data_IF_593207224954
#
_entry.id   IF_593207224954
#
_cell.length_a   1.000
_cell.length_b   1.000
_cell.length_c   1.000
_cell.angle_alpha   90.00
_cell.angle_beta   90.00
_cell.angle_gamma   90.00
#
_symmetry.space_group_name_H-M   'P 1'
#
loop_
_entity.id
_entity.type
_entity.pdbx_description
1 polymer ?
#
# COMPACT_ATOMS: atom_id res chain seq x y z
N UNK A 1 -22.76 -23.39 69.19
CA UNK A 1 -23.09 -22.65 67.99
C UNK A 1 -21.89 -22.57 67.30
N UNK A 2 -21.92 -23.01 66.11
CA UNK A 2 -20.71 -22.81 64.85
C UNK A 2 -21.06 -22.30 64.45
N UNK A 3 -20.48 -20.73 63.71
CA UNK A 3 -21.06 -19.95 62.53
C UNK A 3 -20.04 -20.78 62.08
N UNK A 4 -20.48 -20.81 60.56
CA UNK A 4 -20.24 -21.13 59.48
C UNK A 4 -19.82 -19.76 58.44
N UNK A 5 -18.59 -19.49 58.64
CA UNK A 5 -18.25 -18.37 57.10
C UNK A 5 -18.37 -18.87 56.08
N UNK A 6 -19.15 -17.98 55.59
CA UNK A 6 -19.95 -18.50 53.68
C UNK A 6 -18.87 -17.54 52.92
N UNK A 7 -17.59 -18.22 52.52
CA UNK A 7 -16.66 -17.36 51.49
C UNK A 7 -16.77 -16.88 50.61
N UNK A 8 -18.04 -16.15 50.03
CA UNK A 8 -18.31 -15.34 48.47
C UNK A 8 -17.06 -15.53 47.79
N UNK A 9 -16.42 -16.22 46.91
CA UNK A 9 -15.33 -15.70 46.06
C UNK A 9 -16.19 -14.76 44.54
N UNK A 10 -16.15 -13.92 44.50
CA UNK A 10 -16.12 -12.81 43.95
C UNK A 10 -15.37 -13.53 42.51
N UNK A 11 -15.67 -14.29 41.56
CA UNK A 11 -15.14 -14.05 40.03
C UNK A 11 -15.14 -12.79 39.53
N UNK A 12 -14.45 -12.14 39.52
CA UNK A 12 -13.89 -10.92 38.80
C UNK A 12 -13.43 -11.51 37.50
N UNK A 13 -14.84 -11.17 36.90
CA UNK A 13 -14.37 -11.73 35.51
C UNK A 13 -13.79 -9.98 34.60
N UNK A 14 -12.40 -9.78 34.46
CA UNK A 14 -11.69 -9.08 33.83
C UNK A 14 -12.47 -9.11 32.71
N UNK A 15 -13.08 -8.59 32.05
CA UNK A 15 -13.02 -8.06 30.45
C UNK A 15 -11.84 -7.73 29.77
N UNK A 16 -10.86 -8.68 29.44
CA UNK A 16 -9.80 -8.48 28.55
C UNK A 16 -9.86 -7.21 27.74
N UNK A 17 -9.29 -6.29 28.60
CA UNK A 17 -9.10 -4.93 27.19
C UNK A 17 -9.28 -5.16 26.01
N UNK A 18 -9.84 -4.75 24.60
CA UNK A 18 -9.44 -5.11 23.40
C UNK A 18 -7.91 -4.68 23.08
N UNK A 19 -7.44 -5.57 22.08
CA UNK A 19 -6.04 -5.32 22.04
C UNK A 19 -6.05 -3.59 20.97
N UNK A 20 -5.59 -2.47 20.80
CA UNK A 20 -5.65 -1.40 20.33
C UNK A 20 -4.61 -1.55 19.40
N UNK A 21 -4.74 -0.91 18.10
CA UNK A 21 -3.54 -1.12 17.16
C UNK A 21 -4.15 0.40 16.45
N UNK A 22 -3.09 1.10 16.35
CA UNK A 22 -2.79 1.81 14.56
C UNK A 22 -2.47 1.69 13.70
N UNK A 23 -3.71 1.56 12.38
CA UNK A 23 -3.00 1.34 10.70
C UNK A 23 -2.70 2.50 10.37
N UNK A 24 -1.17 3.08 9.82
CA UNK A 24 -0.79 3.79 8.95
C UNK A 24 -1.12 3.31 7.40
N UNK A 25 -1.30 4.53 6.92
CA UNK A 25 -2.48 4.38 5.36
C UNK A 25 -1.39 4.81 4.22
N UNK A 26 -2.46 6.00 4.09
CA UNK A 26 -1.83 6.92 2.76
C UNK A 26 -2.82 8.14 2.66
N UNK A 27 -2.84 8.92 1.56
CA UNK A 27 -3.73 10.03 1.82
C UNK A 27 -5.45 8.65 0.82
N UNK A 28 -6.28 10.03 1.50
CA UNK A 28 -7.60 9.45 0.95
C UNK A 28 -7.70 9.63 -0.15
N UNK A 29 -7.55 9.87 -1.03
CA UNK A 29 -7.38 9.75 -2.58
C UNK A 29 -6.99 8.62 -3.03
N UNK A 30 -5.87 7.87 -1.75
CA UNK A 30 -5.46 6.56 -2.71
C UNK A 30 -6.24 4.96 -1.93
N UNK A 31 -5.73 4.00 -2.65
CA UNK A 31 -6.48 2.38 -2.10
C UNK A 31 -6.38 2.32 -0.89
N UNK A 32 -5.05 2.31 -0.02
CA UNK A 32 -4.37 2.38 1.54
C UNK A 32 -5.94 2.69 1.90
N UNK A 33 -5.89 3.64 2.26
CA UNK A 33 -6.74 4.53 3.24
C UNK A 33 -8.23 3.61 3.00
N UNK A 34 -9.18 3.25 2.27
CA UNK A 34 -10.36 2.96 1.75
C UNK A 34 -10.50 1.28 2.07
N UNK A 35 -9.09 0.82 1.86
CA UNK A 35 -9.37 -0.67 2.13
C UNK A 35 -8.53 -1.02 3.52
N UNK A 36 -7.64 0.02 4.14
CA UNK A 36 -7.55 -0.60 5.08
C UNK A 36 -8.33 -0.37 6.12
N UNK A 37 -9.62 0.53 6.01
CA UNK A 37 -11.04 0.87 6.91
C UNK A 37 -11.62 -0.45 6.21
N UNK A 38 -11.82 -1.21 5.40
CA UNK A 38 -12.48 -2.31 5.53
C UNK A 38 -11.49 -3.94 6.15
N UNK A 39 -10.07 -3.72 6.09
CA UNK A 39 -9.47 -5.00 6.78
C UNK A 39 -9.50 -4.68 8.40
N UNK A 40 -9.93 -2.94 8.86
CA UNK A 40 -9.89 -2.97 10.50
C UNK A 40 -10.91 -3.10 10.82
N UNK A 41 -12.01 -2.85 10.12
CA UNK A 41 -13.15 -3.75 10.47
C UNK A 41 -13.73 -5.11 10.50
N UNK A 42 -12.89 -5.91 9.74
CA UNK A 42 -12.49 -7.09 9.83
C UNK A 42 -11.47 -8.18 10.53
N UNK A 43 -10.56 -6.98 11.04
CA UNK A 43 -9.87 -7.53 12.17
C UNK A 43 -10.07 -6.96 13.06
N UNK A 44 -11.10 -6.40 13.69
CA UNK A 44 -11.88 -5.90 15.02
C UNK A 44 -13.02 -7.10 15.33
N UNK A 45 -13.99 -7.33 14.11
CA UNK A 45 -15.05 -8.10 14.04
C UNK A 45 -15.12 -9.72 14.52
N UNK A 46 -13.71 -10.11 14.16
CA UNK A 46 -13.07 -11.49 13.61
C UNK A 46 -11.92 -12.09 14.94
N UNK A 47 -11.13 -10.44 15.07
CA UNK A 47 -10.17 -11.02 16.00
C UNK A 47 -10.48 -10.37 17.22
N UNK A 48 -11.39 -9.16 17.40
CA UNK A 48 -11.49 -8.43 18.77
C UNK A 48 -10.30 -7.28 18.98
N UNK A 49 -9.88 -7.75 17.64
CA UNK A 49 -8.62 -6.15 17.71
C UNK A 49 -9.29 -4.20 17.21
N UNK A 50 -8.88 -3.60 18.14
CA UNK A 50 -9.99 -2.15 17.58
C UNK A 50 -8.57 -1.80 16.82
N UNK A 51 -8.70 -1.57 15.45
CA UNK A 51 -7.86 -1.04 14.58
C UNK A 51 -8.14 0.46 13.99
N UNK A 52 -7.45 1.65 14.82
CA UNK A 52 -7.58 2.47 14.02
C UNK A 52 -6.79 3.08 12.91
N UNK A 53 -7.48 3.28 12.09
CA UNK A 53 -7.25 3.71 10.44
C UNK A 53 -6.45 5.28 10.24
N UNK A 54 -5.40 5.30 10.12
CA UNK A 54 -4.62 6.96 10.22
C UNK A 54 -4.60 7.01 8.54
N UNK A 55 -4.68 8.34 7.71
CA UNK A 55 -4.04 8.85 7.03
C UNK A 55 -2.83 9.35 7.15
N UNK A 56 -1.46 8.71 6.25
CA UNK A 56 -0.59 8.96 6.04
C UNK A 56 0.39 9.84 4.69
N UNK A 57 1.22 10.14 4.73
CA UNK A 57 2.58 10.19 3.53
C UNK A 57 2.30 8.46 2.91
N UNK A 58 2.53 8.13 3.15
CA UNK A 58 2.42 6.47 2.58
C UNK A 58 3.68 5.72 3.34
N UNK A 59 4.12 5.41 2.31
CA UNK A 59 4.87 4.07 2.66
C UNK A 59 5.96 4.40 3.69
N UNK A 60 7.21 5.17 3.33
CA UNK A 60 8.16 5.70 3.76
C UNK A 60 7.54 6.08 5.81
N UNK A 61 6.94 6.99 5.80
CA UNK A 61 6.29 7.61 6.60
C UNK A 61 5.94 6.53 7.91
N UNK A 62 4.76 5.15 6.70
CA UNK A 62 4.13 4.05 7.25
C UNK A 62 5.10 3.67 8.39
N UNK A 63 6.98 3.34 7.89
CA UNK A 63 7.92 2.50 8.13
C UNK A 63 8.51 3.39 9.16
N UNK A 64 8.90 4.62 9.30
CA UNK A 64 8.79 5.58 10.18
C UNK A 64 7.90 5.95 11.02
N UNK A 65 6.94 5.60 11.15
CA UNK A 65 5.73 5.86 12.24
C UNK A 65 5.66 3.88 13.25
N UNK A 66 5.80 3.33 12.53
CA UNK A 66 5.92 1.94 13.41
C UNK A 66 7.58 1.89 14.14
N UNK A 67 8.36 2.70 13.31
CA UNK A 67 9.69 2.52 14.30
C UNK A 67 9.85 3.37 15.21
N UNK A 68 9.11 4.40 15.14
CA UNK A 68 8.61 5.33 16.50
C UNK A 68 8.16 4.93 16.99
N UNK A 69 7.22 3.77 16.98
CA UNK A 69 5.86 3.28 17.95
C UNK A 69 4.72 4.11 17.69
N UNK A 70 4.89 4.68 16.91
CA UNK A 70 3.06 5.36 16.83
C UNK A 70 2.14 4.51 16.20
N UNK A 71 2.41 3.61 15.11
CA UNK A 71 1.92 2.75 14.55
C UNK A 71 2.32 1.28 14.89
N UNK A 72 1.38 0.39 14.86
CA UNK A 72 1.52 -0.84 15.07
C UNK A 72 1.39 -1.83 13.59
N UNK A 73 0.58 -1.22 12.83
CA UNK A 73 0.21 -1.58 11.56
C UNK A 73 0.33 -0.40 10.64
N UNK A 74 0.48 -0.73 9.12
CA UNK A 74 1.56 0.03 7.76
C UNK A 74 0.93 -0.86 6.71
N UNK A 75 0.50 0.54 5.73
CA UNK A 75 0.67 -0.37 4.40
C UNK A 75 1.47 0.10 3.96
N UNK A 76 2.30 -0.48 2.80
CA UNK A 76 3.26 -0.06 2.41
C UNK A 76 3.72 -0.95 0.60
N UNK A 77 4.64 -0.36 -0.09
CA UNK A 77 4.94 -0.67 -1.14
C UNK A 77 6.20 -1.78 -0.92
N UNK A 78 6.32 -3.02 -1.53
CA UNK A 78 7.31 -3.87 -1.23
C UNK A 78 8.47 -3.63 -1.46
N UNK A 79 8.65 -2.63 -2.68
CA UNK A 79 9.82 -1.94 -3.25
C UNK A 79 10.14 -0.99 -1.50
N UNK A 80 9.61 0.22 -1.16
CA UNK A 80 9.80 0.72 -0.41
C UNK A 80 10.20 -0.21 1.29
N UNK A 81 9.39 -1.38 1.30
CA UNK A 81 9.45 -2.06 2.10
C UNK A 81 10.77 -2.49 2.27
N UNK A 82 11.89 -2.96 1.15
CA UNK A 82 12.98 -3.62 0.95
C UNK A 82 13.69 -2.47 1.13
N UNK A 83 13.52 -1.50 0.39
CA UNK A 83 14.28 0.29 1.12
C UNK A 83 14.34 0.19 2.25
N UNK A 84 13.49 0.16 3.03
CA UNK A 84 13.90 0.22 5.04
C UNK A 84 13.81 -0.82 5.13
N UNK A 85 13.72 -2.13 5.21
CA UNK A 85 14.82 -3.32 5.59
C UNK A 85 16.48 -3.04 5.44
N UNK A 86 16.66 -2.72 3.95
CA UNK A 86 18.07 -2.93 3.74
C UNK A 86 18.98 -1.09 4.04
N UNK A 87 18.12 -0.27 4.60
CA UNK A 87 18.65 1.23 4.58
C UNK A 87 19.03 1.54 3.44
N UNK A 88 18.63 1.63 2.40
CA UNK A 88 18.82 1.95 1.11
C UNK A 88 17.70 2.97 0.63
N UNK A 89 17.97 3.87 -0.65
CA UNK A 89 17.16 4.18 -1.73
C UNK A 89 16.43 5.60 -0.14
N UNK A 90 15.31 5.57 -0.55
CA UNK A 90 14.39 6.33 0.71
C UNK A 90 14.82 6.29 1.84
N UNK A 91 15.51 5.28 2.36
CA UNK A 91 16.25 5.28 3.68
C UNK A 91 17.74 5.40 4.00
N UNK A 92 18.34 5.55 2.91
CA UNK A 92 19.89 5.95 3.02
C UNK A 92 20.64 7.04 4.19
N UNK A 93 19.50 7.94 4.10
CA UNK A 93 19.92 8.88 5.40
C UNK A 93 19.19 8.02 7.02
N UNK A 94 18.01 7.85 7.01
CA UNK A 94 17.53 7.12 8.02
C UNK A 94 17.96 5.73 8.77
N UNK A 95 19.10 5.21 7.47
CA UNK A 95 19.52 3.64 7.80
C UNK A 95 19.07 2.65 7.67
N UNK A 96 19.09 1.74 8.39
CA UNK A 96 18.13 0.17 8.45
C UNK A 96 16.68 0.62 9.38
N UNK A 97 15.84 0.14 9.17
CA UNK A 97 14.68 -0.02 9.69
C UNK A 97 14.25 -1.71 10.13
N UNK A 98 14.72 -2.19 11.39
CA UNK A 98 14.21 -3.73 11.41
C UNK A 98 13.29 -4.04 12.43
N UNK A 99 12.38 -2.96 12.87
CA UNK A 99 11.15 -2.67 14.05
C UNK A 99 9.98 -3.57 13.33
N UNK A 100 10.33 -3.54 11.85
CA UNK A 100 8.77 -4.20 11.31
C UNK A 100 8.71 -5.68 10.66
N UNK A 101 7.76 -6.77 10.80
CA UNK A 101 8.10 -7.70 10.30
C UNK A 101 6.26 -7.35 8.76
N UNK A 102 6.48 -8.57 7.86
CA UNK A 102 5.21 -9.30 7.34
C UNK A 102 4.32 -9.47 7.23
N UNK A 103 3.34 -8.69 7.82
CA UNK A 103 1.90 -9.98 7.62
C UNK A 103 1.62 -10.11 6.04
N UNK A 104 1.46 -9.99 5.24
CA UNK A 104 1.17 -10.40 4.21
C UNK A 104 1.43 -9.47 2.85
N UNK A 105 1.57 -9.46 1.22
CA UNK A 105 1.09 -8.72 0.15
C UNK A 105 -0.42 -8.95 0.13
N UNK A 106 -0.80 -7.90 -0.62
CA UNK A 106 -2.26 -7.67 -0.71
C UNK A 106 -2.63 -7.55 -1.82
N UNK A 107 -2.14 -6.82 -2.62
CA UNK A 107 -3.07 -6.41 -4.06
C UNK A 107 -1.45 -5.80 -4.95
N UNK A 108 -1.90 -5.50 -6.57
CA UNK A 108 -1.04 -4.70 -7.29
C UNK A 108 -1.50 -3.48 -7.17
N UNK A 109 -0.14 -2.66 -7.07
CA UNK A 109 -0.49 -1.58 -6.86
C UNK A 109 0.49 -0.73 -8.54
N UNK A 110 -0.54 -0.29 -9.49
CA UNK A 110 0.24 -0.07 -10.72
C UNK A 110 0.34 1.79 -10.36
N UNK A 111 1.57 1.17 -11.68
CA UNK A 111 2.29 2.86 -11.75
C UNK A 111 1.51 3.95 -12.42
N UNK A 112 -0.18 5.00 -12.36
CA UNK A 112 -0.44 5.40 -13.01
C UNK A 112 0.24 6.63 -13.43
N UNK A 113 0.61 6.82 -14.72
CA UNK A 113 0.72 8.32 -15.36
C UNK A 113 -0.56 8.79 -15.99
N UNK A 114 -0.94 10.16 -15.08
CA UNK A 114 -2.40 10.23 -15.39
C UNK A 114 -2.15 11.92 -15.94
N UNK A 115 -2.64 12.60 -17.01
CA UNK A 115 -2.79 13.88 -17.94
C UNK A 115 -3.74 14.10 -18.05
N UNK A 116 -4.35 15.53 -18.26
CA UNK A 116 -5.79 16.03 -19.08
C UNK A 116 -5.13 16.16 -20.32
N UNK A 117 -3.62 16.42 -20.87
CA UNK A 117 -3.51 17.07 -22.28
C UNK A 117 -3.12 15.50 -23.12
N UNK A 118 -4.13 15.72 -24.03
CA UNK A 118 -3.74 14.22 -24.88
C UNK A 118 -2.87 13.89 -25.93
N UNK A 119 -1.90 15.21 -25.80
CA UNK A 119 -1.06 15.26 -26.60
C UNK A 119 0.62 14.56 -25.75
N UNK A 120 0.40 14.35 -24.54
CA UNK A 120 1.07 13.58 -23.55
C UNK A 120 0.73 12.03 -23.89
N UNK A 121 1.44 11.33 -24.89
CA UNK A 121 1.03 10.33 -24.76
C UNK A 121 2.27 8.74 -24.68
N UNK A 122 3.40 9.79 -24.14
CA UNK A 122 4.59 8.77 -23.53
C UNK A 122 5.59 8.92 -22.43
N UNK A 123 6.19 8.32 -22.02
CA UNK A 123 6.95 9.28 -20.60
C UNK A 123 7.76 10.46 -21.03
N UNK A 124 8.31 10.24 -22.23
CA UNK A 124 9.31 10.91 -22.62
C UNK A 124 8.59 12.00 -22.79
N UNK A 125 7.23 12.79 -23.54
CA UNK A 125 6.97 13.85 -23.07
C UNK A 125 6.44 14.79 -22.16
N UNK A 126 6.99 14.04 -20.88
CA UNK A 126 7.02 14.74 -19.73
C UNK A 126 8.38 15.84 -19.80
N UNK A 127 9.19 16.12 -20.82
CA UNK A 127 10.00 16.80 -20.97
C UNK A 127 9.58 18.30 -20.74
N UNK A 128 10.22 19.06 -19.81
CA UNK A 128 9.45 20.39 -19.67
C UNK A 128 8.36 20.78 -18.97
N UNK A 129 7.54 19.75 -18.72
CA UNK A 129 6.53 19.74 -18.47
C UNK A 129 5.99 19.68 -16.80
N UNK A 130 5.29 20.24 -16.11
CA UNK A 130 5.02 20.14 -14.39
C UNK A 130 4.49 19.27 -14.06
N UNK A 131 5.00 18.07 -13.37
CA UNK A 131 4.68 16.92 -13.28
C UNK A 131 4.92 16.74 -11.68
N UNK A 132 3.59 15.89 -11.04
CA UNK A 132 3.71 15.77 -9.76
C UNK A 132 4.15 14.17 -9.61
N UNK A 133 5.07 14.26 -8.63
CA UNK A 133 6.12 12.92 -8.52
C UNK A 133 5.34 12.21 -6.95
N UNK A 134 4.48 12.93 -6.46
CA UNK A 134 4.20 11.98 -5.27
C UNK A 134 4.71 12.85 -3.92
N UNK A 135 3.75 12.91 -2.84
CA UNK A 135 3.81 13.19 -1.86
C UNK A 135 5.40 13.02 -1.32
N UNK A 136 6.33 13.72 -0.22
CA UNK A 136 7.84 13.62 -0.14
C UNK A 136 8.35 12.48 0.75
N UNK A 137 6.90 11.59 1.84
CA UNK A 137 7.31 10.43 2.42
C UNK A 137 6.85 9.43 1.73
N UNK A 138 6.41 9.68 0.30
CA UNK A 138 5.77 8.40 -0.26
C UNK A 138 6.49 7.44 -1.38
N UNK A 139 6.33 6.31 -1.45
CA UNK A 139 6.81 5.23 -2.48
C UNK A 139 6.75 6.37 -3.91
N UNK A 140 5.98 6.80 -4.11
CA UNK A 140 5.52 6.72 -5.51
C UNK A 140 6.70 7.76 -6.33
N UNK A 141 7.50 9.09 -5.16
CA UNK A 141 8.83 9.80 -5.52
C UNK A 141 9.53 8.57 -6.49
N UNK A 142 9.78 7.35 -5.92
CA UNK A 142 11.45 6.23 -6.42
C UNK A 142 10.54 5.98 -7.51
N UNK A 143 9.03 5.51 -7.55
CA UNK A 143 8.75 5.05 -8.61
C UNK A 143 8.62 5.91 -9.80
N UNK A 144 8.69 7.22 -9.77
CA UNK A 144 8.53 8.38 -11.02
C UNK A 144 9.92 8.56 -11.30
N UNK A 145 10.77 8.58 -10.30
CA UNK A 145 11.97 9.17 -10.74
C UNK A 145 12.79 7.55 -11.61
N UNK A 146 12.22 6.54 -11.71
CA UNK A 146 12.53 5.05 -11.89
C UNK A 146 12.29 5.19 -13.26
N UNK A 147 10.64 5.43 -13.77
CA UNK A 147 10.06 5.89 -14.40
C UNK A 147 11.28 6.87 -15.47
N UNK A 148 11.08 7.81 -15.01
CA UNK A 148 11.57 8.74 -16.13
C UNK A 148 13.13 8.49 -16.39
N UNK A 149 13.73 8.38 -15.25
CA UNK A 149 15.28 7.29 -15.90
C UNK A 149 15.14 6.30 -16.69
N UNK A 150 14.18 5.54 -16.82
CA UNK A 150 13.81 4.56 -17.86
C UNK A 150 14.10 5.16 -19.21
N UNK A 151 13.34 6.55 -19.47
CA UNK A 151 12.79 7.15 -20.54
C UNK A 151 14.00 8.07 -20.67
N UNK A 152 14.62 7.80 -20.36
CA UNK A 152 15.73 8.95 -20.61
C UNK A 152 15.78 10.40 -19.95
N UNK A 153 15.16 10.39 -19.11
CA UNK A 153 14.51 11.39 -18.48
C UNK A 153 15.36 11.64 -16.91
N UNK A 154 15.51 13.02 -16.13
CA UNK A 154 15.85 12.78 -15.05
C UNK A 154 14.57 13.84 -14.31
N UNK A 155 15.09 13.60 -13.05
CA UNK A 155 13.96 14.91 -12.04
C UNK A 155 14.42 16.27 -12.27
N UNK A 156 15.83 16.60 -13.06
CA UNK A 156 15.91 17.98 -13.66
C UNK A 156 15.14 18.43 -14.97
N UNK A 157 14.59 17.89 -16.32
CA UNK A 157 14.43 17.49 -17.13
C UNK A 157 12.70 18.25 -17.22
N UNK A 158 11.77 18.14 -15.56
CA UNK A 158 10.62 17.94 -15.71
C UNK A 158 10.66 19.67 -14.15
N UNK A 159 9.47 19.95 -14.39
CA UNK A 159 9.01 21.05 -13.32
C UNK A 159 8.67 19.81 -12.00
N UNK A 160 9.11 19.62 -11.11
CA UNK A 160 8.71 18.46 -10.35
C UNK A 160 7.69 19.43 -9.26
N UNK A 161 6.25 18.54 -9.13
CA UNK A 161 5.47 18.97 -7.99
C UNK A 161 5.97 18.06 -7.13
N UNK A 162 5.50 17.77 -5.57
CA UNK A 162 5.75 16.85 -4.73
C UNK A 162 3.99 17.12 -3.66
N UNK A 163 3.07 16.27 -3.96
CA UNK A 163 1.54 16.16 -3.91
C UNK A 163 1.07 15.26 -3.49
N UNK A 164 -0.05 15.10 -2.90
CA UNK A 164 -0.57 14.21 -2.47
C UNK A 164 -1.64 13.91 -3.56
N UNK A 165 -2.37 12.49 -3.85
CA UNK A 165 -2.81 11.75 -4.48
C UNK A 165 -4.27 13.08 -5.42
N UNK A 166 -4.74 13.68 -3.83
CA UNK A 166 -6.11 14.10 -4.16
C UNK A 166 -5.51 15.83 -4.34
N UNK A 167 -4.68 16.24 -3.95
CA UNK A 167 -4.27 17.39 -4.53
C UNK A 167 -3.51 17.90 -5.42
N UNK A 168 -2.77 16.36 -6.49
CA UNK A 168 -2.64 16.06 -7.69
C UNK A 168 -4.03 15.60 -9.04
N UNK A 169 -4.89 15.58 -8.45
CA UNK A 169 -5.85 15.50 -8.91
C UNK A 169 -6.56 16.97 -8.92
N UNK A 170 -6.74 17.82 -8.03
CA UNK A 170 -6.87 18.80 -8.39
C UNK A 170 -5.62 19.50 -8.94
N UNK A 171 -5.19 19.63 -8.95
CA UNK A 171 -4.01 20.56 -9.51
C UNK A 171 -3.87 19.92 -11.22
N UNK A 172 -4.32 18.89 -11.50
CA UNK A 172 -4.71 18.58 -12.91
C UNK A 172 -5.90 19.35 -13.43
N UNK A 173 -6.85 18.90 -12.47
CA UNK A 173 -8.02 19.78 -12.88
C UNK A 173 -8.14 21.54 -13.07
N UNK A 174 -7.17 21.95 -12.41
CA UNK A 174 -7.44 23.40 -12.24
C UNK A 174 -5.89 23.50 -13.33
N UNK A 175 -4.94 22.54 -14.30
CA UNK A 175 -4.70 23.39 -14.95
C UNK A 175 -2.55 23.85 -14.14
N UNK A 176 -2.73 23.35 -13.36
CA UNK A 176 -1.34 23.74 -12.40
C UNK A 176 -0.52 22.71 -13.03
N UNK A 177 -0.89 21.70 -13.39
CA UNK A 177 0.38 20.75 -13.77
C UNK A 177 -0.16 20.23 -14.93
N UNK A 178 0.59 19.47 -15.46
CA UNK A 178 0.32 18.52 -17.17
C UNK A 178 -0.15 17.40 -16.87
N UNK A 179 0.70 16.59 -15.67
CA UNK A 179 0.79 14.63 -15.34
C UNK A 179 0.90 15.33 -13.82
N UNK A 180 0.90 13.71 -13.19
CA UNK A 180 0.59 13.24 -12.05
C UNK A 180 1.23 12.10 -12.17
N UNK A 181 1.94 11.23 -11.07
CA UNK A 181 2.28 9.81 -10.89
C UNK A 181 1.38 9.46 -9.73
N UNK A 182 0.18 8.64 -9.68
CA UNK A 182 0.04 8.16 -8.46
C UNK A 182 -0.16 6.20 -9.11
N UNK A 183 0.87 5.74 -7.94
CA UNK A 183 0.77 4.28 -7.52
C UNK A 183 0.19 4.12 -6.69
N UNK A 184 -0.86 3.12 -6.74
CA UNK A 184 -1.77 2.57 -6.21
C UNK A 184 -2.79 1.13 -6.82
N UNK A 185 -3.52 0.79 -6.07
CA UNK A 185 -4.65 0.42 -6.92
C UNK A 185 -5.37 0.71 -7.43
N UNK A 186 -5.65 0.45 -9.16
CA UNK A 186 -6.68 0.64 -9.68
C UNK A 186 -8.01 -0.13 -9.29
N UNK A 187 -9.43 0.38 -10.08
CA UNK A 187 -9.12 1.75 -9.71
C UNK A 187 -9.08 2.75 -8.35
N UNK A 188 -8.50 3.98 -8.79
CA UNK A 188 -7.91 4.66 -7.35
C UNK A 188 -8.93 5.79 -7.46
N UNK A 189 -9.12 5.80 -6.23
CA UNK A 189 -10.29 7.26 -6.02
C UNK A 189 -9.96 8.16 -6.51
N UNK A 190 -8.93 9.55 -6.29
CA UNK A 190 -8.39 10.14 -7.40
C UNK A 190 -8.65 10.41 -8.45
N UNK A 191 -8.14 9.04 -9.08
CA UNK A 191 -8.67 9.26 -10.45
C UNK A 191 -9.96 8.81 -11.07
N UNK A 192 -10.66 8.39 -10.55
CA UNK A 192 -11.87 8.02 -10.43
C UNK A 192 -12.82 9.28 -10.25
N UNK A 193 -12.41 9.86 -9.75
CA UNK A 193 -13.27 11.34 -8.93
C UNK A 193 -12.72 12.52 -10.19
N UNK A 194 -11.48 12.25 -10.83
CA UNK A 194 -11.08 12.80 -11.97
C UNK A 194 -11.74 12.75 -13.24
N UNK A 195 -11.88 12.25 -13.60
CA UNK A 195 -12.36 11.25 -14.34
C UNK A 195 -14.51 10.81 -14.49
N UNK A 196 -14.96 11.66 -13.46
CA UNK A 196 -15.88 12.09 -13.39
C UNK A 196 -16.48 12.92 -13.97
N UNK A 197 -15.86 13.80 -14.22
CA UNK A 197 -16.09 15.44 -14.43
C UNK A 197 -15.22 15.76 -15.72
N UNK A 198 -14.22 15.48 -15.70
CA UNK A 198 -13.04 15.64 -16.97
C UNK A 198 -12.56 14.71 -17.84
N UNK A 199 -12.09 14.91 -18.36
CA UNK A 199 -11.25 14.11 -19.57
C UNK A 199 -9.78 13.68 -19.23
N UNK A 200 -10.02 12.95 -18.59
CA UNK A 200 -8.34 12.35 -18.29
C UNK A 200 -7.88 11.08 -18.71
N UNK A 201 -6.78 11.20 -19.24
CA UNK A 201 -5.81 10.08 -20.19
C UNK A 201 -4.57 9.05 -19.06
N UNK A 202 -4.62 7.90 -18.94
CA UNK A 202 -3.76 6.99 -18.84
C UNK A 202 -2.73 6.73 -20.02
N UNK A 203 -0.98 7.59 -19.40
CA UNK A 203 -0.25 7.56 -20.07
C UNK A 203 0.71 6.07 -20.03
N UNK A 204 0.56 5.04 -21.18
CA UNK A 204 1.21 3.81 -21.10
C UNK A 204 2.48 3.58 -20.59
N UNK A 205 3.18 2.42 -19.82
CA UNK A 205 4.76 2.68 -18.95
C UNK A 205 4.94 1.07 -19.46
N UNK A 206 5.15 1.19 -20.97
CA UNK A 206 5.31 -0.21 -21.88
C UNK A 206 6.76 -0.42 -22.60
N UNK A 207 6.81 -1.21 -23.51
CA UNK A 207 8.21 -1.32 -24.15
C UNK A 207 9.59 -1.48 -23.41
N UNK A 208 10.17 -0.72 -24.11
CA UNK A 208 11.91 -0.48 -23.58
C UNK A 208 11.86 0.35 -22.21
N UNK A 209 10.93 0.77 -21.75
CA UNK A 209 10.57 2.01 -20.50
C UNK A 209 10.71 0.57 -19.36
N UNK A 210 9.34 -0.56 -19.97
CA UNK A 210 9.01 -1.14 -18.88
C UNK A 210 10.24 -2.36 -18.64
N UNK A 211 10.76 -2.53 -20.04
CA UNK A 211 11.47 -3.38 -19.99
C UNK A 211 12.82 -3.00 -18.77
N UNK A 212 13.14 -2.25 -18.98
CA UNK A 212 14.71 -1.48 -18.41
C UNK A 212 14.24 -1.36 -16.77
N UNK A 213 13.15 -1.02 -16.63
CA UNK A 213 12.33 -1.21 -15.58
C UNK A 213 12.91 -2.11 -14.61
N UNK A 214 12.21 -3.43 -15.18
CA UNK A 214 11.80 -4.97 -14.39
C UNK A 214 13.95 -5.42 -14.68
N UNK A 215 14.29 -4.93 -15.99
CA UNK A 215 15.96 -5.24 -15.45
C UNK A 215 16.64 -4.55 -14.14
N UNK A 216 16.34 -3.42 -14.09
CA UNK A 216 16.97 -2.67 -13.23
C UNK A 216 16.18 -2.90 -11.90
N UNK A 217 15.13 -3.37 -11.24
CA UNK A 217 14.38 -3.02 -9.73
C UNK A 217 13.52 -4.46 -9.80
N UNK A 218 14.17 -5.72 -9.13
CA UNK A 218 13.35 -6.72 -9.46
C UNK A 218 12.04 -7.06 -8.97
N UNK A 219 11.27 -5.80 -8.17
CA UNK A 219 9.96 -5.24 -7.39
C UNK A 219 9.18 -5.41 -8.88
N UNK A 220 9.58 -4.49 -9.60
CA UNK A 220 8.42 -4.02 -11.03
C UNK A 220 8.11 -5.12 -11.86
N UNK A 221 6.76 -5.47 -12.17
CA UNK A 221 6.36 -5.86 -12.64
C UNK A 221 5.66 -5.65 -13.94
N UNK A 222 4.62 -6.27 -15.10
CA UNK A 222 3.76 -5.46 -16.18
C UNK A 222 2.68 -6.25 -15.55
N UNK A 223 1.58 -4.61 -15.90
CA UNK A 223 0.30 -5.00 -15.31
C UNK A 223 -0.47 -4.08 -16.33
N UNK A 224 -1.57 -4.70 -16.89
CA UNK A 224 -2.39 -4.35 -17.83
C UNK A 224 -4.07 -3.74 -16.63
N UNK A 225 -4.16 -2.06 -16.66
CA UNK A 225 -5.15 -1.65 -16.31
C UNK A 225 -6.69 -1.77 -17.36
N UNK A 226 -7.52 -2.77 -16.95
CA UNK A 226 -8.33 -3.02 -18.17
C UNK A 226 -9.19 -1.55 -18.68
N UNK A 227 -9.77 -1.92 -19.85
CA UNK A 227 -10.73 -0.55 -20.52
C UNK A 227 -11.70 -0.96 -19.29
N UNK A 228 -12.07 0.13 -19.39
CA UNK A 228 -13.10 1.23 -18.56
C UNK A 228 -13.16 0.72 -17.05
N UNK A 229 -11.74 0.73 -16.83
CA UNK A 229 -11.78 0.85 -15.08
C UNK A 229 -11.91 2.71 -14.57
N UNK A 230 -11.25 3.30 -15.40
CA UNK A 230 -12.23 4.74 -15.53
C UNK A 230 -12.78 4.86 -16.51
N UNK A 231 -13.64 6.47 -16.19
CA UNK A 231 -14.69 6.63 -17.21
C UNK A 231 -14.39 7.39 -17.93
N UNK A 232 -14.17 6.90 -19.28
CA UNK A 232 -13.87 7.41 -20.78
C UNK A 232 -12.30 6.73 -21.29
N UNK A 233 -11.77 5.57 -20.57
CA UNK A 233 -11.06 4.93 -20.34
C UNK A 233 -11.38 3.91 -21.60
N UNK A 234 -11.03 3.79 -22.97
CA UNK A 234 -11.76 2.81 -24.04
C UNK A 234 -10.79 1.69 -24.08
N UNK A 235 -9.65 1.58 -23.35
CA UNK A 235 -8.67 0.67 -24.36
C UNK A 235 -7.71 0.52 -22.91
N UNK A 236 -7.20 -0.97 -22.83
CA UNK A 236 -6.26 -1.46 -21.92
C UNK A 236 -4.98 -0.84 -21.95
N UNK A 237 -4.41 -0.17 -20.86
CA UNK A 237 -3.11 0.31 -20.60
C UNK A 237 -2.59 -0.44 -19.55
N UNK A 238 -1.14 -0.58 -20.68
CA UNK A 238 -0.04 -1.13 -20.13
C UNK A 238 0.93 -0.31 -19.04
N UNK A 239 0.98 -1.16 -18.11
CA UNK A 239 2.12 -0.39 -16.92
C UNK A 239 2.61 -1.20 -16.04
N UNK A 240 3.79 -0.35 -15.46
CA UNK A 240 3.94 -1.65 -14.00
C UNK A 240 4.02 -1.60 -12.70
N UNK A 241 3.66 -2.55 -12.10
CA UNK A 241 3.09 -2.62 -11.09
C UNK A 241 3.91 -3.00 -9.77
N UNK A 242 4.06 -2.38 -8.52
CA UNK A 242 4.66 -3.18 -7.16
C UNK A 242 3.54 -3.67 -6.57
N UNK A 243 4.01 -4.53 -5.59
CA UNK A 243 2.97 -4.73 -4.55
C UNK A 243 2.68 -4.55 -3.67
N UNK A 244 1.51 -4.05 -2.91
CA UNK A 244 1.21 -3.53 -1.59
C UNK A 244 1.09 -4.23 -0.59
N UNK A 245 2.36 -4.33 0.74
CA UNK A 245 1.83 -5.72 1.65
C UNK A 245 1.33 -4.53 2.90
N UNK A 246 0.63 -5.21 3.79
CA UNK A 246 0.78 -5.16 5.40
C UNK A 246 1.73 -5.83 6.02
N UNK A 247 2.20 -4.56 6.60
CA UNK A 247 3.37 -4.98 7.85
C UNK A 247 2.71 -4.75 9.07
N UNK A 248 3.33 -4.98 10.09
CA UNK A 248 3.21 -4.85 11.81
C UNK A 248 5.03 -5.09 12.39
N UNK A 249 4.43 -4.17 13.77
CA UNK A 249 5.21 -4.21 14.48
C UNK A 249 6.13 -5.53 14.62
N UNK A 250 7.20 -5.30 14.88
CA UNK A 250 8.23 -6.56 14.86
C UNK A 250 7.98 -6.49 16.83
N UNK A 251 7.53 -6.26 17.51
CA UNK A 251 7.08 -6.65 19.01
C UNK A 251 5.83 -6.77 19.30
N UNK A 252 4.56 -6.70 18.01
CA UNK A 252 3.44 -7.02 18.03
C UNK A 252 3.18 -8.99 18.68
N UNK A 253 2.13 -9.18 19.53
CA UNK A 253 2.27 -10.55 19.86
C UNK A 253 1.73 -11.23 18.62
N UNK A 254 2.55 -12.54 18.77
CA UNK A 254 2.45 -13.55 17.66
C UNK A 254 0.64 -14.24 17.67
N UNK A 255 -0.07 -14.48 18.99
CA UNK A 255 -1.19 -14.45 19.15
C UNK A 255 -2.14 -13.25 18.57
N UNK A 256 -1.75 -11.85 18.34
CA UNK A 256 -2.65 -11.00 17.59
C UNK A 256 -2.22 -11.13 16.66
N UNK A 257 -1.35 -11.13 15.84
CA UNK A 257 -0.91 -11.26 14.43
C UNK A 257 -1.27 -12.58 13.76
N UNK A 258 -1.39 -13.72 14.42
CA UNK A 258 -2.09 -14.73 13.99
C UNK A 258 -3.28 -14.87 13.83
N UNK A 259 -4.41 -13.97 14.86
CA UNK A 259 -5.99 -13.91 14.53
C UNK A 259 -6.19 -12.75 13.49
N UNK A 260 -5.57 -11.85 13.45
CA UNK A 260 -5.47 -10.47 12.32
C UNK A 260 -5.34 -11.14 10.69
N UNK A 261 -4.33 -12.01 10.44
CA UNK A 261 -4.09 -12.75 9.39
C UNK A 261 -5.07 -13.54 9.01
N UNK A 262 -5.92 -14.37 9.99
CA UNK A 262 -6.70 -15.55 9.97
C UNK A 262 -8.10 -14.50 9.52
N UNK A 263 -8.48 -13.49 10.21
CA UNK A 263 -9.54 -12.02 10.10
C UNK A 263 -9.48 -11.97 8.65
N UNK A 264 -8.29 -11.72 8.27
CA UNK A 264 -8.49 -11.05 6.91
C UNK A 264 -8.23 -12.35 5.63
N UNK A 265 -7.90 -13.88 5.95
CA UNK A 265 -8.15 -14.44 4.84
C UNK A 265 -8.70 -15.98 4.86
N UNK A 266 -9.59 -15.61 6.23
CA UNK A 266 -10.60 -16.24 6.18
C UNK A 266 -11.86 -15.56 6.13
N UNK A 267 -11.98 -14.90 5.38
CA UNK A 267 -12.90 -13.50 5.20
C UNK A 267 -12.80 -12.87 3.89
N UNK A 268 -11.88 -13.71 2.96
CA UNK A 268 -11.71 -12.76 1.32
C UNK A 268 -12.76 -12.61 0.49
N UNK A 269 -14.07 -13.55 0.64
CA UNK A 269 -15.24 -13.51 -0.51
C UNK A 269 -15.64 -12.03 0.30
N UNK A 270 -16.08 -11.92 1.98
CA UNK A 270 -16.54 -11.17 2.29
C UNK A 270 -16.24 -9.59 2.16
N UNK A 271 -14.36 -9.35 2.46
CA UNK A 271 -13.85 -8.33 2.18
C UNK A 271 -14.28 -7.80 0.53
N UNK A 272 -14.05 -9.24 -0.57
CA UNK A 272 -13.89 -8.59 -2.20
C UNK A 272 -15.09 -8.19 -2.23
N UNK A 273 -16.33 -8.54 -1.63
CA UNK A 273 -17.98 -7.87 -1.45
C UNK A 273 -18.38 -6.19 -1.27
N UNK A 274 -16.97 -6.06 -0.42
CA UNK A 274 -16.85 -3.99 0.16
C UNK A 274 -15.96 -3.65 -0.25
N UNK A 275 -14.70 -4.37 -1.30
CA UNK A 275 -13.56 -3.61 -1.90
C UNK A 275 -12.96 -4.84 -2.91
N UNK A 276 -13.21 -4.20 -4.32
CA UNK A 276 -12.91 -5.00 -5.06
C UNK A 276 -11.55 -5.81 -5.12
N UNK A 277 -10.25 -4.69 -4.64
CA UNK A 277 -9.37 -5.24 -4.16
C UNK A 277 -9.10 -6.35 -3.12
N UNK A 278 -9.87 -6.99 -2.81
CA UNK A 278 -10.13 -8.16 -1.96
C UNK A 278 -9.94 -9.27 -2.48
N UNK A 279 -10.59 -9.18 -4.10
CA UNK A 279 -10.29 -10.37 -5.36
C UNK A 279 -8.68 -10.96 -5.59
N UNK A 280 -7.89 -9.60 -4.93
CA UNK A 280 -6.38 -10.42 -5.33
C UNK A 280 -5.68 -10.81 -4.04
N UNK A 281 -6.52 -11.30 -2.89
CA UNK A 281 -6.03 -11.64 -1.40
C UNK A 281 -5.76 -12.85 -1.51
N UNK A 282 -4.84 -13.45 -2.01
CA UNK A 282 -4.89 -14.95 -1.68
C UNK A 282 -3.57 -15.96 -0.89
N UNK A 283 -3.51 -16.91 -0.87
CA UNK A 283 -2.19 -17.42 0.16
C UNK A 283 -0.87 -17.19 -0.54
N UNK A 284 -0.80 -17.69 -1.87
CA UNK A 284 -0.08 -17.12 -2.72
C UNK A 284 0.60 -15.80 -3.40
N UNK A 285 -0.20 -15.02 -3.21
CA UNK A 285 -0.17 -13.79 -3.68
C UNK A 285 0.35 -13.13 -2.27
N UNK A 286 -0.15 -13.46 -1.29
CA UNK A 286 0.49 -13.02 -0.01
C UNK A 286 1.52 -13.60 0.66
N UNK A 287 1.90 -14.58 -0.07
CA UNK A 287 3.35 -14.84 0.48
C UNK A 287 4.76 -14.78 -0.78
N UNK A 288 4.04 -14.38 -1.77
CA UNK A 288 5.09 -14.34 -2.49
C UNK A 288 5.84 -13.21 -3.39
N UNK A 289 7.40 -13.31 -3.31
CA UNK A 289 8.01 -11.77 -3.59
C UNK A 289 8.34 -11.18 -2.41
N UNK A 290 8.45 -11.42 -0.97
CA UNK A 290 8.50 -11.11 -0.10
C UNK A 290 9.88 -10.77 0.06
N UNK A 291 10.88 -9.83 0.29
CA UNK A 291 11.84 -9.61 0.69
C UNK A 291 12.62 -9.32 1.90
N UNK A 292 11.66 -9.37 3.27
CA UNK A 292 11.35 -9.05 4.15
C UNK A 292 10.86 -10.15 5.05
N UNK A 293 11.35 -10.60 6.10
CA UNK A 293 10.59 -11.60 6.82
C UNK A 293 9.12 -11.76 7.52
N UNK A 294 8.68 -12.45 7.58
CA UNK A 294 7.20 -12.08 8.01
C UNK A 294 7.40 -12.35 9.51
N UNK A 295 6.21 -12.12 9.85
CA UNK A 295 5.85 -12.04 11.79
C UNK A 295 5.46 -13.55 12.03
N UNK A 296 5.71 -14.03 12.84
CA UNK A 296 6.18 -15.36 13.47
C UNK A 296 4.56 -15.82 13.38
N UNK A 297 3.33 -14.87 13.59
CA UNK A 297 2.34 -15.11 13.88
C UNK A 297 1.23 -15.52 12.53
N UNK A 298 1.82 -14.45 11.74
CA UNK A 298 1.45 -14.71 10.37
C UNK A 298 1.86 -15.92 9.30
N UNK A 299 3.19 -16.01 9.65
CA UNK A 299 4.09 -17.17 9.18
C UNK A 299 3.41 -18.96 9.73
N UNK A 300 2.82 -18.73 11.23
CA UNK A 300 2.02 -19.60 11.73
C UNK A 300 0.73 -20.19 10.68
N UNK A 301 0.31 -19.06 10.52
CA UNK A 301 -0.97 -19.14 9.60
C UNK A 301 -1.05 -19.57 8.02
N UNK A 302 -0.31 -18.91 7.52
CA UNK A 302 0.32 -19.30 6.71
C UNK A 302 0.71 -21.20 6.67
N UNK A 303 1.63 -21.57 7.40
CA UNK A 303 2.09 -22.57 7.41
C UNK A 303 1.11 -23.82 7.84
N UNK A 304 -0.46 -23.50 8.40
CA UNK A 304 -1.62 -23.99 8.57
C UNK A 304 -2.63 -24.15 7.49
N UNK A 305 -1.75 -23.57 6.24
CA UNK A 305 -2.37 -23.79 4.96
C UNK A 305 -1.43 -24.13 3.84
N UNK A 306 -0.24 -24.57 4.11
CA UNK A 306 0.30 -25.85 3.89
C UNK A 306 1.55 -24.90 2.95
N UNK A 307 1.76 -23.12 3.44
CA UNK A 307 2.96 -22.15 2.95
C UNK A 307 3.81 -22.14 4.07
N UNK A 308 5.02 -22.33 3.63
CA UNK A 308 6.41 -22.18 5.23
C UNK A 308 6.70 -20.69 4.77
N UNK A 309 6.84 -20.15 5.06
CA UNK A 309 7.94 -18.50 4.66
C UNK A 309 8.63 -18.44 6.08
N UNK A 310 9.79 -17.20 5.97
CA UNK A 310 10.92 -17.06 6.23
C UNK A 310 10.14 -15.98 7.46
N UNK A 311 10.87 -16.40 8.27
CA UNK A 311 10.50 -15.55 10.04
C UNK A 311 11.72 -14.68 10.37
N UNK A 312 13.10 -15.05 9.86
CA UNK A 312 14.60 -14.42 9.78
C UNK A 312 15.31 -14.28 8.83
#
# INVERSE_FOLDING_TARGET
MLAVMMTVALAACGSASATKMTMGTGGTGGTYYGYGGVLGQYIKNKAGIDVTVVSTDGSKANIQGIAAGDYQLGTVQSDVMAYGWEGSRSFEKDGKVDSFRVVAGLYAESVQLVTMDPEIKTVADLKGKSVSIGAPASGVYFNAIDVLNAAGLSESDIKAQYQSFADSADALKDGKIDAAFIVAGAPTPAITELTTTNDAYLVPIDGAVAESLMASCPFYTTYVIPAGTYKGQTEDVTTITVKATLIVSASASEDDVYKLTAAIFDNVDAITAENAKGAELSIENATSGMTVPFHAGAAKYFAEKGVNVATE
#
